data_IF_778112605768
#
_entry.id   IF_778112605768
#
_cell.length_a   1.000
_cell.length_b   1.000
_cell.length_c   1.000
_cell.angle_alpha   90.00
_cell.angle_beta   90.00
_cell.angle_gamma   90.00
#
_symmetry.space_group_name_H-M   'P 1'
#
loop_
_entity.id
_entity.type
_entity.pdbx_description
1 polymer ?
#
# COMPACT_ATOMS: atom_id res chain seq x y z
N UNK A 1 17.63 -3.52 -0.14
CA UNK A 1 16.66 -2.57 0.05
C UNK A 1 15.42 -2.93 0.22
N UNK A 2 14.77 -1.75 1.20
CA UNK A 2 13.66 -2.28 1.49
C UNK A 2 13.28 -0.73 1.45
N UNK A 3 11.82 -0.67 0.83
CA UNK A 3 11.01 0.24 0.58
C UNK A 3 9.98 0.71 1.17
N UNK A 4 9.47 1.29 2.62
CA UNK A 4 8.47 1.24 3.47
C UNK A 4 8.22 2.59 4.03
N UNK A 5 6.83 2.81 3.03
CA UNK A 5 5.70 3.77 2.88
C UNK A 5 4.84 4.34 4.17
N UNK A 6 5.16 5.25 5.52
CA UNK A 6 3.73 5.07 6.47
C UNK A 6 3.09 5.62 6.06
N UNK A 7 1.58 5.72 5.91
CA UNK A 7 0.71 6.31 5.80
C UNK A 7 -0.58 6.95 6.82
N UNK A 8 -0.98 7.59 6.20
CA UNK A 8 -2.28 8.34 6.85
C UNK A 8 -2.88 8.18 6.36
N UNK A 9 -4.37 7.60 6.82
CA UNK A 9 -5.46 7.11 6.00
C UNK A 9 -6.61 8.61 5.74
N UNK A 10 -6.50 9.38 6.49
CA UNK A 10 -7.09 10.14 7.27
C UNK A 10 -6.43 11.80 6.44
N UNK A 11 -5.64 11.85 5.25
CA UNK A 11 -5.29 12.94 4.29
C UNK A 11 -5.74 12.61 3.17
N UNK A 12 -6.04 13.74 2.56
CA UNK A 12 -6.56 13.79 1.59
C UNK A 12 -6.35 13.59 0.31
N UNK A 13 -4.89 13.09 0.22
CA UNK A 13 -4.20 12.75 -0.77
C UNK A 13 -3.56 11.01 -0.83
N UNK A 14 -3.58 10.83 0.11
CA UNK A 14 -4.04 9.47 1.28
C UNK A 14 -3.45 8.80 -0.24
N UNK A 15 -4.65 8.40 -0.60
CA UNK A 15 -4.94 7.63 -2.31
C UNK A 15 -4.15 7.62 -3.44
N UNK A 16 -3.93 8.75 -4.07
CA UNK A 16 -3.20 9.34 -4.86
C UNK A 16 -1.96 9.31 -4.49
N UNK A 17 -0.80 9.62 -3.48
CA UNK A 17 -0.06 8.87 -3.20
C UNK A 17 0.08 6.97 -3.38
N UNK A 18 -0.35 6.62 -2.67
CA UNK A 18 -0.71 4.73 -3.16
C UNK A 18 -0.55 4.73 -4.60
N UNK A 19 -1.02 5.43 -5.31
CA UNK A 19 -1.69 4.84 -6.09
C UNK A 19 0.37 5.04 -7.03
N UNK A 20 0.54 6.47 -6.61
CA UNK A 20 1.88 6.75 -7.17
C UNK A 20 2.73 5.36 -7.14
N UNK A 21 2.92 4.91 -5.58
CA UNK A 21 3.93 4.85 -5.09
C UNK A 21 3.96 3.06 -6.06
N UNK A 22 2.31 2.13 -5.73
CA UNK A 22 2.24 1.41 -6.73
C UNK A 22 2.30 1.10 -8.05
N UNK A 23 2.43 2.13 -8.54
CA UNK A 23 3.01 2.69 -10.04
C UNK A 23 4.76 2.36 -10.23
N UNK A 24 4.76 3.01 -9.17
CA UNK A 24 6.82 3.06 -8.74
C UNK A 24 6.96 1.35 -8.73
N UNK A 25 6.55 0.95 -7.99
CA UNK A 25 6.53 -0.33 -7.75
C UNK A 25 6.84 -1.29 -8.93
N UNK A 26 5.48 -1.10 -9.62
CA UNK A 26 5.71 -1.95 -10.61
C UNK A 26 6.51 -1.90 -12.05
N UNK A 27 7.03 -0.57 -12.14
CA UNK A 27 8.55 -0.37 -12.84
C UNK A 27 9.96 -0.64 -11.96
N UNK A 28 9.85 -0.92 -11.01
CA UNK A 28 10.78 -1.03 -10.41
C UNK A 28 10.99 -1.93 -9.04
N UNK A 29 10.17 -3.14 -9.66
CA UNK A 29 9.89 -4.03 -8.45
C UNK A 29 11.38 -4.81 -8.39
N UNK A 30 12.22 -4.63 -8.78
CA UNK A 30 13.62 -5.41 -8.66
C UNK A 30 14.92 -5.10 -8.13
N UNK A 31 14.35 -3.09 -7.86
CA UNK A 31 15.20 -1.97 -7.29
C UNK A 31 15.08 -2.76 -5.52
N UNK A 32 14.21 -3.40 -5.21
CA UNK A 32 14.02 -3.33 -3.83
C UNK A 32 13.41 -4.81 -3.27
N UNK A 33 13.85 -5.54 -2.17
CA UNK A 33 13.67 -6.15 -1.68
C UNK A 33 12.24 -6.90 -1.36
N UNK A 34 11.67 -5.30 -0.95
CA UNK A 34 10.00 -5.36 -0.67
C UNK A 34 9.86 -3.32 -0.80
N UNK A 35 8.74 -3.50 -1.53
CA UNK A 35 7.95 -2.38 -1.59
C UNK A 35 6.73 -2.58 -0.62
N UNK A 36 6.68 -1.82 0.59
CA UNK A 36 5.27 -1.76 1.73
C UNK A 36 4.99 -0.13 1.69
N UNK A 37 3.04 -0.66 1.82
CA UNK A 37 2.75 0.72 2.50
C UNK A 37 2.01 0.22 3.99
N UNK A 38 2.20 1.02 4.57
CA UNK A 38 1.81 0.40 6.12
C UNK A 38 0.80 1.92 6.28
N UNK A 39 -0.44 1.47 7.28
CA UNK A 39 -1.42 2.36 7.62
C UNK A 39 -1.74 1.60 9.04
N UNK A 40 -2.56 2.98 9.76
CA UNK A 40 -3.15 2.33 10.98
C UNK A 40 -4.41 2.20 10.56
N UNK A 41 -5.06 1.05 11.24
CA UNK A 41 -6.67 0.77 10.75
C UNK A 41 -7.27 0.11 12.15
N UNK A 42 -8.03 0.80 12.52
CA UNK A 42 -9.04 0.58 13.80
C UNK A 42 -7.97 0.38 15.06
N UNK A 43 -6.66 1.18 15.16
CA UNK A 43 -5.41 0.70 16.45
C UNK A 43 -5.02 -0.17 16.06
N UNK A 44 -4.92 -1.06 14.43
CA UNK A 44 -3.42 -2.18 14.12
C UNK A 44 -2.77 -1.30 12.61
N UNK A 45 -1.59 -1.63 13.23
CA UNK A 45 -0.96 -1.66 11.97
C UNK A 45 -1.41 -2.37 10.74
N UNK A 46 -1.49 -2.28 9.67
CA UNK A 46 -2.21 -3.15 8.30
C UNK A 46 -0.84 -2.68 7.00
N UNK A 47 -0.12 -3.51 6.49
CA UNK A 47 0.65 -3.75 5.09
C UNK A 47 -0.09 -3.80 4.10
N UNK A 48 0.31 -3.26 2.76
CA UNK A 48 -0.20 -3.43 1.42
C UNK A 48 1.79 -3.83 0.79
N UNK A 49 1.63 -5.21 0.26
CA UNK A 49 2.86 -5.68 -0.68
C UNK A 49 2.70 -4.85 -1.56
N UNK A 50 3.56 -4.38 -2.39
CA UNK A 50 2.74 -3.61 -3.72
C UNK A 50 3.48 -4.46 -4.66
N UNK A 51 4.23 -5.29 -4.42
CA UNK A 51 5.20 -5.93 -5.25
C UNK A 51 4.30 -7.05 -5.73
N UNK A 52 2.69 -7.54 -4.90
CA UNK A 52 1.40 -7.85 -5.41
C UNK A 52 1.00 -7.84 -6.22
N UNK A 53 0.72 -8.37 -7.29
CA UNK A 53 0.09 -7.77 -8.75
C UNK A 53 -1.42 -7.50 -8.44
N UNK A 54 -2.03 -8.66 -7.14
CA UNK A 54 -3.40 -8.14 -6.92
C UNK A 54 -3.54 -7.32 -6.03
N UNK A 55 -2.65 -6.64 -5.60
CA UNK A 55 -2.37 -5.64 -4.33
C UNK A 55 -2.26 -4.02 -5.13
N UNK A 56 -1.95 -4.46 -6.31
CA UNK A 56 -1.53 -3.16 -7.34
C UNK A 56 -2.58 -3.14 -8.04
N UNK A 57 -3.60 -4.15 -8.71
CA UNK A 57 -4.76 -4.35 -9.44
C UNK A 57 -6.06 -3.81 -8.63
N UNK A 58 -6.06 -4.03 -7.28
CA UNK A 58 -6.79 -3.41 -6.59
C UNK A 58 -6.71 -1.73 -6.25
N UNK A 59 -5.30 -1.01 -6.00
CA UNK A 59 -4.57 0.20 -5.75
C UNK A 59 -4.59 0.75 -7.26
N UNK A 60 -4.76 0.38 -8.04
CA UNK A 60 -5.34 1.00 -9.02
C UNK A 60 -6.76 1.51 -9.37
N UNK A 61 -7.44 0.76 -8.90
CA UNK A 61 -9.34 0.87 -9.25
C UNK A 61 -10.00 1.50 -8.09
N UNK A 62 -8.99 1.48 -6.92
CA UNK A 62 -9.71 1.92 -5.54
C UNK A 62 -10.33 3.50 -5.77
N UNK A 63 -10.72 3.65 -4.96
CA UNK A 63 -12.03 4.88 -4.79
C UNK A 63 -11.51 5.37 -3.42
N UNK A 64 -10.60 5.02 -1.92
CA UNK A 64 -10.31 4.95 -0.78
C UNK A 64 -9.47 4.02 -0.45
N UNK A 65 -8.91 4.12 -0.22
CA UNK A 65 -7.40 3.55 0.88
C UNK A 65 -7.69 2.91 1.96
N UNK A 66 -8.24 3.67 2.98
CA UNK A 66 -8.69 2.75 3.90
C UNK A 66 -9.41 1.25 3.48
N UNK A 67 -10.18 1.32 2.38
CA UNK A 67 -10.88 -0.11 1.74
C UNK A 67 -9.59 -1.06 1.93
N UNK A 68 -9.08 -0.70 1.11
CA UNK A 68 -7.76 -1.22 0.94
C UNK A 68 -6.76 -1.72 1.93
N UNK A 69 -6.86 -1.35 3.08
CA UNK A 69 -5.69 -1.51 4.00
C UNK A 69 -6.57 -2.70 5.21
N UNK A 70 -8.33 -2.20 5.10
CA UNK A 70 -9.23 -3.19 6.05
C UNK A 70 -9.28 -4.18 5.22
N UNK A 71 -8.76 -4.85 4.07
CA UNK A 71 -9.54 -5.91 2.76
C UNK A 71 -8.51 -6.43 3.37
N UNK A 72 -8.76 -7.92 3.04
CA UNK A 72 -7.92 -9.42 3.04
C UNK A 72 -6.62 -9.27 2.02
N UNK A 73 -6.77 -7.95 1.03
CA UNK A 73 -5.67 -7.89 0.67
C UNK A 73 -3.90 -7.35 1.29
N UNK A 74 -4.67 -6.54 2.93
CA UNK A 74 -3.85 -6.33 3.87
C UNK A 74 -3.37 -7.27 4.68
N UNK A 75 -1.65 -7.48 4.94
CA UNK A 75 -1.63 -8.43 6.35
C UNK A 75 -1.26 -7.41 7.41
N UNK A 76 -1.04 -8.09 8.62
CA UNK A 76 -0.70 -7.34 9.99
C UNK A 76 0.85 -7.14 9.92
N UNK A 77 0.93 -6.05 10.00
CA UNK A 77 2.53 -5.35 10.06
C UNK A 77 3.29 -6.07 11.34
N UNK A 78 4.44 -6.57 11.00
CA UNK A 78 5.46 -7.08 12.34
C UNK A 78 6.95 -6.85 12.05
#
# INVERSE_FOLDING_TARGET
>A
MDLVDPHGLHLADALSKLKGLALYAEHHSDAYRRIESVAEVKGKLRVLDLKRQDVQDAVATAENAETLFSSGLADDYR
#
